data_IF_469640043917
#
_entry.id   IF_469640043917
#
_cell.length_a   1.000
_cell.length_b   1.000
_cell.length_c   1.000
_cell.angle_alpha   90.00
_cell.angle_beta   90.00
_cell.angle_gamma   90.00
#
_symmetry.space_group_name_H-M   'P 1'
#
loop_
_entity.id
_entity.type
_entity.pdbx_description
1 polymer ?
#
# COMPACT_ATOMS: atom_id res chain seq x y z
N UNK A 1 28.87 -5.94 -12.11
CA UNK A 1 28.82 -4.60 -11.71
C UNK A 1 27.84 -4.16 -11.67
N UNK A 2 26.91 -3.69 -10.31
CA UNK A 2 25.47 -3.22 -10.30
C UNK A 2 25.60 -1.72 -10.04
N UNK A 3 25.80 -1.24 -11.22
CA UNK A 3 25.74 0.96 -11.48
C UNK A 3 24.94 1.17 -10.29
N UNK A 4 25.12 1.40 -9.11
CA UNK A 4 24.20 1.99 -8.66
C UNK A 4 23.67 3.34 -8.94
N UNK A 5 22.72 3.51 -9.43
CA UNK A 5 21.62 4.39 -9.64
C UNK A 5 21.39 5.46 -8.22
N UNK A 6 21.66 6.39 -7.86
CA UNK A 6 21.46 7.17 -6.79
C UNK A 6 20.22 6.91 -6.81
N UNK A 7 19.03 6.63 -5.83
CA UNK A 7 17.84 6.62 -5.70
C UNK A 7 18.14 8.58 -5.61
N UNK A 8 17.52 9.72 -5.88
CA UNK A 8 17.64 10.73 -5.80
C UNK A 8 16.01 10.78 -5.07
N UNK A 9 15.58 10.74 -4.51
CA UNK A 9 14.46 11.21 -4.34
C UNK A 9 14.25 12.74 -4.89
N UNK A 10 13.75 13.17 -6.20
CA UNK A 10 13.74 14.26 -6.74
C UNK A 10 12.67 15.21 -5.98
N UNK A 11 12.54 15.69 -5.00
CA UNK A 11 11.90 16.73 -4.42
C UNK A 11 11.93 17.96 -4.97
N UNK A 12 11.31 17.19 -6.77
CA UNK A 12 10.86 18.87 -7.63
C UNK A 12 10.14 19.77 -6.64
N UNK A 13 10.49 20.98 -7.00
CA UNK A 13 9.91 22.15 -6.51
C UNK A 13 8.65 22.61 -6.55
N UNK A 14 7.49 21.28 -7.22
CA UNK A 14 6.66 21.15 -7.36
C UNK A 14 5.58 20.21 -6.17
N UNK A 15 4.44 21.15 -5.67
CA UNK A 15 3.74 20.10 -4.66
C UNK A 15 3.29 18.86 -5.14
N UNK A 16 3.24 17.74 -4.86
CA UNK A 16 2.90 16.59 -5.43
C UNK A 16 1.50 16.43 -4.84
N UNK A 17 0.36 15.78 -4.93
CA UNK A 17 -0.71 15.37 -5.17
C UNK A 17 -1.17 14.14 -4.89
N UNK A 18 -1.73 13.24 -3.84
CA UNK A 18 -1.97 12.02 -3.86
C UNK A 18 -3.62 11.82 -3.44
N UNK A 19 -3.84 10.76 -3.98
CA UNK A 19 -5.52 10.09 -3.63
C UNK A 19 -5.06 9.18 -2.29
N UNK A 20 -5.75 9.07 -1.42
CA UNK A 20 -5.88 7.83 -0.25
C UNK A 20 -7.14 7.19 -0.32
N UNK A 21 -6.86 5.74 0.23
CA UNK A 21 -8.11 5.04 0.39
C UNK A 21 -9.51 4.46 -0.76
N UNK A 22 -8.53 4.32 -1.92
CA UNK A 22 -9.12 3.68 -3.76
C UNK A 22 -9.91 2.58 -3.00
N UNK A 23 -9.40 1.67 -2.35
CA UNK A 23 -10.48 0.45 -2.80
C UNK A 23 -11.66 0.06 -0.97
N UNK A 24 -11.69 1.47 -0.49
CA UNK A 24 -12.69 1.50 0.61
C UNK A 24 -14.24 1.81 0.22
N UNK A 25 -15.49 1.13 0.17
CA UNK A 25 -16.26 1.08 0.16
C UNK A 25 -16.70 2.86 0.42
N UNK A 26 -17.59 3.43 0.01
CA UNK A 26 -18.26 4.66 0.77
C UNK A 26 -18.42 4.86 1.99
N UNK A 27 -18.52 4.27 2.66
CA UNK A 27 -18.67 4.27 4.37
C UNK A 27 -19.92 4.21 4.41
N UNK A 28 -20.99 3.93 3.41
CA UNK A 28 -22.29 3.64 3.62
C UNK A 28 -22.57 1.67 4.14
N UNK A 29 -23.48 1.54 5.19
CA UNK A 29 -23.43 0.02 5.34
C UNK A 29 -24.28 -1.00 4.57
N UNK A 30 -24.72 -0.03 3.53
CA UNK A 30 -25.61 -0.63 2.83
C UNK A 30 -24.35 -1.31 1.20
N UNK A 31 -23.42 -0.51 1.41
CA UNK A 31 -22.69 -0.81 0.45
C UNK A 31 -21.19 -1.78 0.44
N UNK A 32 -21.38 -2.69 -0.82
CA UNK A 32 -19.97 -3.57 -0.26
C UNK A 32 -18.77 -3.18 0.42
N UNK A 33 -18.17 -3.31 1.49
CA UNK A 33 -16.52 -2.42 1.26
C UNK A 33 -15.74 -2.75 0.57
N UNK A 34 -15.94 -3.86 -0.17
CA UNK A 34 -14.70 -3.77 -1.50
C UNK A 34 -15.68 -3.60 -2.76
N UNK A 35 -15.08 -2.73 -3.23
CA UNK A 35 -15.82 -2.04 -4.60
C UNK A 35 -16.00 -3.66 -5.47
N UNK A 36 -16.89 -2.68 -6.93
CA UNK A 36 -16.66 -3.63 -8.08
C UNK A 36 -15.78 -3.33 -8.61
N UNK A 37 -14.99 -4.32 -9.09
CA UNK A 37 -13.67 -4.26 -9.80
C UNK A 37 -13.55 -3.32 -11.16
N UNK A 38 -14.70 -3.19 -12.13
CA UNK A 38 -14.77 -2.17 -12.82
C UNK A 38 -14.81 -0.42 -12.54
N UNK A 39 -15.69 -0.87 -11.00
CA UNK A 39 -15.47 0.54 -10.63
C UNK A 39 -13.69 1.00 -9.70
N UNK A 40 -13.43 0.25 -8.85
CA UNK A 40 -11.76 0.57 -8.90
C UNK A 40 -10.93 0.88 -10.27
N UNK A 41 -10.81 0.07 -11.12
CA UNK A 41 -10.25 0.31 -12.52
C UNK A 41 -10.70 2.41 -13.22
N UNK A 42 -11.79 2.38 -13.30
CA UNK A 42 -12.46 3.78 -13.60
C UNK A 42 -12.14 4.69 -12.15
N UNK A 43 -12.23 4.46 -11.26
CA UNK A 43 -11.38 5.27 -10.38
C UNK A 43 -9.65 5.65 -10.67
N UNK A 44 -9.34 4.73 -10.58
CA UNK A 44 -7.82 4.46 -11.23
C UNK A 44 -7.46 5.59 -12.12
N UNK A 45 -7.87 4.98 -13.39
CA UNK A 45 -7.94 6.15 -14.37
C UNK A 45 -8.56 7.18 -14.46
N UNK A 46 -9.33 7.56 -13.18
CA UNK A 46 -9.78 8.92 -13.05
C UNK A 46 -8.81 9.75 -12.56
N UNK A 47 -7.88 9.69 -11.25
CA UNK A 47 -6.84 9.54 -10.64
C UNK A 47 -6.05 10.39 -11.61
N UNK A 48 -5.66 9.21 -12.69
CA UNK A 48 -4.71 9.64 -13.70
C UNK A 48 -5.17 10.18 -14.77
N UNK A 49 -6.62 10.65 -14.54
CA UNK A 49 -6.53 11.40 -15.80
C UNK A 49 -6.65 13.02 -15.34
N UNK A 50 -6.97 12.85 -13.62
CA UNK A 50 -7.52 14.49 -13.26
C UNK A 50 -5.81 14.80 -13.27
N UNK A 51 -4.59 14.36 -13.18
CA UNK A 51 -3.29 14.50 -12.68
C UNK A 51 -2.70 14.44 -11.78
N UNK A 52 -3.48 13.76 -10.86
CA UNK A 52 -2.83 13.77 -9.30
C UNK A 52 -1.77 12.24 -9.64
N UNK A 53 -0.63 13.09 -8.80
CA UNK A 53 0.87 12.69 -9.07
C UNK A 53 0.63 10.73 -8.36
N UNK A 54 -0.15 10.55 -7.32
CA UNK A 54 -0.09 8.89 -6.37
C UNK A 54 -1.20 8.33 -6.17
N UNK A 55 -1.18 7.16 -5.37
CA UNK A 55 -2.32 6.61 -5.06
C UNK A 55 -1.74 5.89 -3.90
N UNK A 56 -2.21 6.00 -3.02
CA UNK A 56 -2.14 5.59 -1.29
C UNK A 56 -3.19 4.59 -0.86
N UNK A 57 -3.19 3.08 -0.13
CA UNK A 57 -3.55 2.59 0.44
C UNK A 57 -3.44 1.93 1.84
N UNK A 58 -4.15 2.07 2.22
CA UNK A 58 -4.25 1.32 4.40
C UNK A 58 -3.55 -0.10 3.75
N UNK A 59 -3.13 -0.26 5.45
CA UNK A 59 -2.97 -1.79 4.88
C UNK A 59 -3.61 -2.62 6.41
N UNK A 60 -4.19 -3.85 6.10
CA UNK A 60 -4.90 -4.75 7.23
C UNK A 60 -4.63 -6.01 7.03
N UNK A 61 -4.66 -7.14 7.82
CA UNK A 61 -4.32 -8.60 7.66
C UNK A 61 -5.95 -8.96 8.09
N UNK A 62 -6.33 -8.75 9.50
CA UNK A 62 -7.56 -9.64 9.97
C UNK A 62 -7.93 -8.26 10.61
N UNK A 63 -8.79 -7.64 9.97
CA UNK A 63 -9.68 -6.25 10.29
C UNK A 63 -11.45 -6.94 10.51
N UNK A 64 -11.95 -5.65 11.12
CA UNK A 64 -13.43 -5.69 11.34
C UNK A 64 -14.31 -5.67 10.12
N UNK A 65 -13.69 -5.49 8.98
CA UNK A 65 -14.32 -5.28 8.15
C UNK A 65 -13.60 -5.85 6.64
N UNK A 66 -14.11 -6.34 5.63
CA UNK A 66 -13.01 -6.83 4.79
C UNK A 66 -12.72 -5.81 3.95
N UNK A 67 -11.62 -5.97 3.52
CA UNK A 67 -10.55 -4.88 2.69
C UNK A 67 -9.80 -6.13 1.99
N UNK A 68 -9.16 -5.51 0.82
CA UNK A 68 -8.51 -6.35 -0.05
C UNK A 68 -6.91 -6.00 0.64
N UNK A 69 -6.19 -7.51 0.50
CA UNK A 69 -4.93 -7.03 0.75
C UNK A 69 -4.04 -5.93 -0.06
N UNK A 70 -3.42 -5.29 1.01
CA UNK A 70 -2.81 -3.71 -0.09
C UNK A 70 -1.43 -4.12 -1.13
N UNK A 71 -0.35 -5.00 -1.36
CA UNK A 71 0.33 -5.09 -2.17
C UNK A 71 -0.47 -5.84 -3.20
N UNK A 72 -1.38 -6.45 -3.49
CA UNK A 72 -2.26 -7.12 -4.15
C UNK A 72 -3.01 -6.36 -4.97
N UNK A 73 -3.74 -5.31 -4.01
CA UNK A 73 -4.19 -4.46 -5.22
C UNK A 73 -3.76 -3.37 -5.39
N UNK A 74 -2.55 -3.03 -5.11
CA UNK A 74 -1.39 -1.92 -5.68
C UNK A 74 -1.18 -2.15 -6.90
N UNK A 75 -0.85 -3.90 -6.83
CA UNK A 75 -0.11 -4.29 -7.96
C UNK A 75 -1.11 -4.56 -9.39
N UNK A 76 -2.26 -4.53 -9.17
CA UNK A 76 -3.52 -4.49 -9.49
C UNK A 76 -3.77 -3.13 -10.17
N UNK A 77 -3.54 -2.41 -9.30
CA UNK A 77 -3.54 -0.61 -9.75
C UNK A 77 -2.75 -0.46 -11.01
N UNK A 78 -1.41 -0.45 -10.37
CA UNK A 78 -0.32 -0.15 -10.85
C UNK A 78 -0.23 -0.32 -12.86
N UNK A 79 -0.76 -2.21 -12.85
CA UNK A 79 -1.08 -2.45 -14.36
C UNK A 79 -2.30 -1.88 -14.95
N UNK A 80 -2.74 -0.48 -14.31
CA UNK A 80 -4.09 0.58 -15.24
C UNK A 80 -3.33 2.15 -15.45
N UNK A 81 -2.06 2.57 -14.97
CA UNK A 81 -1.65 3.78 -15.12
C UNK A 81 0.00 3.29 -15.24
N UNK A 82 0.62 4.02 -16.48
CA UNK A 82 1.96 4.08 -16.39
C UNK A 82 2.96 5.29 -16.07
N UNK A 83 1.91 6.09 -15.58
CA UNK A 83 2.14 7.50 -14.50
C UNK A 83 2.11 7.55 -13.43
N UNK A 84 1.27 7.06 -12.71
CA UNK A 84 0.75 7.04 -11.08
C UNK A 84 1.69 6.35 -10.07
N UNK A 85 1.93 6.94 -9.59
CA UNK A 85 3.13 6.77 -8.16
C UNK A 85 2.27 5.56 -6.94
N UNK A 86 2.68 4.37 -6.58
CA UNK A 86 1.67 3.77 -5.88
C UNK A 86 2.31 3.74 -4.59
N UNK A 87 1.64 3.75 -3.33
CA UNK A 87 2.07 3.28 -2.47
C UNK A 87 1.62 2.77 -1.05
N UNK A 88 2.29 2.51 0.17
CA UNK A 88 1.03 2.09 1.37
C UNK A 88 1.16 3.04 2.58
N UNK A 89 -0.03 3.42 2.69
CA UNK A 89 -0.26 4.42 4.23
C UNK A 89 -0.98 4.01 4.90
N UNK A 90 -0.36 3.09 6.05
CA UNK A 90 0.92 2.60 6.13
C UNK A 90 1.06 1.30 5.95
N UNK A 91 1.79 0.24 5.57
CA UNK A 91 1.75 -1.03 5.63
C UNK A 91 1.91 -1.69 7.18
N UNK A 92 1.21 -2.55 7.86
CA UNK A 92 2.00 -3.46 8.81
C UNK A 92 2.78 -4.36 8.97
N UNK A 93 4.22 -3.74 8.96
CA UNK A 93 4.99 -4.56 8.60
C UNK A 93 5.07 -5.59 9.94
N UNK A 94 5.28 -5.26 11.06
CA UNK A 94 5.65 -6.55 11.86
C UNK A 94 4.27 -7.45 12.25
N UNK A 95 3.19 -7.44 11.07
CA UNK A 95 1.97 -8.26 11.22
C UNK A 95 2.44 -9.68 10.27
N UNK A 96 3.62 -9.65 10.03
CA UNK A 96 4.27 -10.70 8.57
C UNK A 96 5.88 -11.18 8.63
N UNK A 97 6.12 -11.83 7.77
CA UNK A 97 8.03 -12.22 8.08
C UNK A 97 8.24 -11.21 6.80
N UNK A 98 9.27 -10.48 7.06
CA UNK A 98 10.07 -9.49 6.02
C UNK A 98 10.64 -10.40 5.03
N UNK A 99 10.98 -11.14 4.80
CA UNK A 99 11.33 -12.16 3.74
C UNK A 99 10.61 -11.80 2.41
N UNK A 100 9.18 -12.76 2.38
CA UNK A 100 8.40 -12.83 1.80
C UNK A 100 7.97 -11.19 1.29
N UNK A 101 7.86 -10.16 2.06
CA UNK A 101 7.84 -8.86 1.81
C UNK A 101 8.38 -8.46 1.40
N UNK A 102 9.38 -8.42 1.16
CA UNK A 102 10.64 -8.04 0.71
C UNK A 102 10.42 -8.43 -0.55
N UNK A 103 10.19 -9.35 -0.84
CA UNK A 103 10.30 -10.19 -2.45
C UNK A 103 8.58 -9.83 -2.96
N UNK A 104 7.95 -9.44 -2.38
CA UNK A 104 6.69 -8.91 -2.30
C UNK A 104 7.28 -7.36 -3.45
N UNK A 105 7.39 -7.29 -2.40
CA UNK A 105 7.46 -5.25 -2.87
C UNK A 105 8.57 -4.98 -4.06
N UNK A 106 9.52 -5.88 -3.74
CA UNK A 106 10.33 -5.84 -5.24
C UNK A 106 10.12 -6.15 -6.77
N UNK A 107 9.16 -7.35 -6.60
CA UNK A 107 8.61 -7.57 -7.43
C UNK A 107 7.55 -6.21 -8.52
N UNK A 108 7.02 -5.83 -7.40
CA UNK A 108 5.90 -4.70 -7.50
C UNK A 108 6.56 -3.71 -8.10
N UNK A 109 8.00 -3.10 -7.15
CA UNK A 109 8.56 -1.73 -7.62
C UNK A 109 9.05 -2.20 -9.15
N UNK A 110 9.69 -3.35 -9.40
CA UNK A 110 9.61 -3.49 -10.57
C UNK A 110 9.00 -3.46 -12.14
N UNK A 111 7.81 -4.08 -11.12
CA UNK A 111 6.54 -4.11 -12.27
C UNK A 111 5.54 -2.74 -12.72
N UNK A 112 5.80 -1.86 -11.82
CA UNK A 112 4.98 -0.46 -11.87
C UNK A 112 6.50 0.37 -12.09
N UNK A 113 7.68 -0.05 -12.85
CA UNK A 113 8.90 0.44 -13.35
C UNK A 113 9.28 2.11 -11.83
N UNK A 114 9.28 1.89 -11.14
CA UNK A 114 10.35 1.91 -10.06
C UNK A 114 9.10 3.05 -9.41
N UNK A 115 7.97 3.67 -9.43
CA UNK A 115 6.82 4.30 -9.32
C UNK A 115 6.34 3.87 -7.80
N UNK A 116 6.87 2.61 -7.03
CA UNK A 116 6.60 2.07 -6.20
C UNK A 116 7.19 3.37 -4.64
N UNK A 117 6.13 2.81 -4.02
CA UNK A 117 6.55 3.96 -2.00
C UNK A 117 6.02 3.00 -1.08
N UNK A 118 7.11 2.55 -0.26
CA UNK A 118 6.63 1.27 0.94
C UNK A 118 6.85 2.07 1.94
N UNK A 119 5.62 2.61 2.53
CA UNK A 119 5.36 3.48 3.78
C UNK A 119 4.76 2.31 4.74
N UNK A 120 5.77 1.92 5.67
CA UNK A 120 5.65 1.31 6.60
C UNK A 120 5.05 1.67 8.13
N UNK A 121 4.55 1.34 8.90
CA UNK A 121 4.26 1.27 10.65
C UNK A 121 3.91 0.52 11.34
N UNK A 122 4.00 0.55 12.67
CA UNK A 122 3.94 -0.43 13.81
C UNK A 122 2.25 -0.87 14.20
N UNK A 123 1.39 -0.33 13.53
CA UNK A 123 0.16 -0.94 14.24
C UNK A 123 -0.06 -0.82 15.48
N UNK A 124 -1.10 -1.24 15.67
CA UNK A 124 -1.56 -1.80 17.42
C UNK A 124 -2.89 -0.65 17.36
N UNK A 125 -3.50 -0.62 16.61
CA UNK A 125 -4.71 0.00 16.84
C UNK A 125 -6.13 -0.76 17.11
N UNK A 126 -5.41 -1.97 16.81
CA UNK A 126 -6.73 -3.55 16.64
C UNK A 126 -5.76 -4.64 17.26
N UNK A 127 -5.64 -4.31 18.66
CA UNK A 127 -4.92 -5.91 18.91
C UNK A 127 -4.91 -7.32 18.58
N UNK A 128 -6.39 -7.46 18.41
CA UNK A 128 -7.10 -8.63 17.94
C UNK A 128 -6.44 -9.06 16.35
N UNK A 129 -6.30 -8.22 15.39
CA UNK A 129 -5.38 -8.48 14.35
C UNK A 129 -3.94 -8.70 14.80
N UNK A 130 -3.23 -8.07 15.41
CA UNK A 130 -2.19 -9.14 16.01
C UNK A 130 -1.86 -10.33 16.25
N UNK A 131 -3.53 -10.58 17.48
CA UNK A 131 -3.54 -11.89 17.91
C UNK A 131 -3.96 -13.11 17.00
N UNK A 132 -4.16 -12.41 16.19
CA UNK A 132 -4.71 -13.56 14.59
C UNK A 132 -3.50 -13.79 13.89
N UNK A 133 -2.61 -12.70 13.93
CA UNK A 133 -1.06 -13.24 12.96
C UNK A 133 -0.46 -13.82 14.01
N UNK A 134 -0.83 -14.65 15.51
CA UNK A 134 0.15 -14.82 16.25
C UNK A 134 1.75 -13.93 16.65
N UNK A 135 1.46 -12.53 16.59
CA UNK A 135 1.96 -11.21 17.15
C UNK A 135 1.93 -11.00 18.61
N UNK A 136 2.81 -10.94 19.62
CA UNK A 136 2.73 -10.37 20.51
C UNK A 136 2.63 -8.44 20.53
N UNK A 137 1.72 -7.84 20.85
CA UNK A 137 1.07 -6.20 19.79
C UNK A 137 2.54 -5.57 21.19
N UNK A 138 3.17 -6.26 22.03
CA UNK A 138 4.09 -5.24 22.82
C UNK A 138 5.66 -5.58 22.21
N UNK A 139 5.65 -6.24 20.72
CA UNK A 139 6.73 -6.35 20.31
C UNK A 139 6.76 -5.62 18.87
N UNK A 140 5.71 -5.11 18.45
CA UNK A 140 5.61 -4.53 17.27
C UNK A 140 6.65 -3.29 16.72
N UNK A 141 7.17 -2.43 17.63
CA UNK A 141 8.07 -1.66 17.56
C UNK A 141 9.40 -2.42 17.12
N UNK A 142 10.28 -2.96 17.83
CA UNK A 142 11.53 -4.42 17.25
C UNK A 142 10.94 -5.29 16.12
N UNK A 143 10.03 -5.69 15.94
CA UNK A 143 9.65 -6.39 14.85
C UNK A 143 9.72 -5.12 14.06
N UNK A 144 9.22 -4.15 13.93
CA UNK A 144 9.25 -2.88 12.48
C UNK A 144 10.88 -2.69 12.60
N UNK A 145 11.55 -2.54 13.65
CA UNK A 145 13.05 -2.14 13.39
C UNK A 145 14.13 -3.41 12.92
N UNK A 146 13.11 -4.82 13.30
CA UNK A 146 14.07 -5.65 12.70
C UNK A 146 14.04 -5.84 11.66
N UNK A 147 12.78 -5.63 10.94
CA UNK A 147 12.15 -6.43 9.29
C UNK A 147 12.44 -5.07 8.51
N UNK A 148 13.09 -3.67 8.65
CA UNK A 148 13.56 -3.24 7.66
C UNK A 148 14.55 -3.27 7.66
#
# INVERSE_FOLDING_TARGET
MYGGKSMTLLLEESVKFGVQGIFRGAGNPSEPWVPDIHDAVRLVRLVDNLGFDSMWVGDHVAFAVPILDSITQLAWAAAQSDRLAFGTSIYLLPLRHPTPVAKQIAALDHLCGGRFVFGVGVGGEFPGEFEACGVDVSQRGRLLDEGV
#
